data_IF_696879818470
#
_entry.id   IF_696879818470
#
_cell.length_a   1.000
_cell.length_b   1.000
_cell.length_c   1.000
_cell.angle_alpha   90.00
_cell.angle_beta   90.00
_cell.angle_gamma   90.00
#
_symmetry.space_group_name_H-M   'P 1'
#
loop_
_entity.id
_entity.type
_entity.pdbx_description
1 polymer ?
#
# COMPACT_ATOMS: atom_id res chain seq x y z
N UNK A 1 27.60 11.41 8.59
CA UNK A 1 26.58 10.58 7.51
C UNK A 1 25.55 10.87 8.53
N UNK A 2 24.35 11.73 7.68
CA UNK A 2 23.43 12.21 8.76
C UNK A 2 22.22 11.23 9.45
N UNK A 3 22.87 10.90 10.69
CA UNK A 3 21.68 10.14 11.14
C UNK A 3 20.22 10.48 11.27
N UNK A 4 19.39 10.00 10.47
CA UNK A 4 17.56 10.34 10.34
C UNK A 4 17.57 9.98 11.82
N UNK A 5 17.43 10.68 12.81
CA UNK A 5 16.64 10.97 13.83
C UNK A 5 15.30 10.45 13.70
N UNK A 6 13.81 10.78 14.55
CA UNK A 6 12.97 10.98 14.51
C UNK A 6 12.32 11.75 13.74
N UNK A 7 13.30 12.87 13.87
CA UNK A 7 12.58 14.43 12.45
C UNK A 7 13.02 13.47 11.38
N UNK A 8 13.66 12.54 10.74
CA UNK A 8 14.04 12.12 9.49
C UNK A 8 13.29 10.58 9.45
N UNK A 9 12.39 10.47 10.27
CA UNK A 9 11.11 8.69 10.43
C UNK A 9 11.64 8.06 10.19
N UNK A 10 12.88 7.75 10.95
CA UNK A 10 13.50 6.10 10.64
C UNK A 10 12.79 5.44 10.39
N UNK A 11 12.25 4.69 11.98
CA UNK A 11 11.23 3.92 11.89
C UNK A 11 10.18 3.48 10.56
N UNK A 12 9.56 4.69 9.91
CA UNK A 12 8.90 4.50 8.98
C UNK A 12 9.49 4.29 7.51
N UNK A 13 10.73 4.98 7.36
CA UNK A 13 11.00 4.54 6.35
C UNK A 13 11.88 3.59 6.40
N UNK A 14 12.19 2.58 7.43
CA UNK A 14 12.34 1.15 7.81
C UNK A 14 11.51 0.07 7.22
N UNK A 15 9.99 0.77 7.83
CA UNK A 15 8.86 -0.39 7.18
C UNK A 15 8.68 0.02 5.61
N UNK A 16 8.74 1.23 5.28
CA UNK A 16 8.66 1.29 4.32
C UNK A 16 9.72 0.55 2.89
N UNK A 17 10.98 0.19 3.73
CA UNK A 17 11.72 -1.02 2.59
C UNK A 17 11.43 -1.89 3.16
N UNK A 18 10.65 -2.45 4.27
CA UNK A 18 10.94 -4.09 4.66
C UNK A 18 9.61 -4.78 3.54
N UNK A 19 8.38 -3.62 3.78
CA UNK A 19 7.27 -4.01 3.08
C UNK A 19 7.19 -4.56 1.45
N UNK A 20 8.10 -3.82 0.60
CA UNK A 20 8.07 -4.11 -0.63
C UNK A 20 8.71 -5.59 -0.68
N UNK A 21 9.83 -5.78 0.20
CA UNK A 21 10.64 -7.06 0.12
C UNK A 21 10.23 -8.24 1.08
N UNK A 22 8.46 -8.57 1.59
CA UNK A 22 7.72 -9.54 1.68
C UNK A 22 8.09 -9.31 3.11
N UNK A 23 9.18 -8.78 3.74
CA UNK A 23 9.24 -8.74 5.38
C UNK A 23 8.16 -8.48 6.15
N UNK A 24 7.34 -8.57 6.21
CA UNK A 24 6.07 -8.17 6.89
C UNK A 24 6.08 -7.80 8.07
N UNK A 25 6.67 -8.47 9.10
CA UNK A 25 6.66 -8.76 10.34
C UNK A 25 7.77 -7.10 10.84
N UNK A 26 8.65 -7.61 10.11
CA UNK A 26 9.79 -6.37 10.40
C UNK A 26 9.04 -4.81 10.00
N UNK A 27 8.44 -5.18 9.03
CA UNK A 27 7.78 -3.58 8.52
C UNK A 27 6.58 -3.13 9.47
N UNK A 28 5.39 -4.11 9.88
CA UNK A 28 4.78 -3.91 11.06
C UNK A 28 5.47 -3.56 12.13
N UNK A 29 7.03 -4.23 12.52
CA UNK A 29 7.20 -3.74 14.12
C UNK A 29 7.64 -2.35 13.74
N UNK A 30 8.56 -2.17 12.66
CA UNK A 30 8.93 -0.88 12.21
C UNK A 30 7.64 0.44 12.12
N UNK A 31 6.95 -0.27 11.72
CA UNK A 31 5.72 0.79 11.44
C UNK A 31 5.12 0.83 12.77
N UNK A 32 5.08 0.61 13.58
CA UNK A 32 4.08 0.13 15.34
C UNK A 32 5.54 1.06 16.22
N UNK A 33 6.47 1.28 15.81
CA UNK A 33 7.71 2.13 16.57
C UNK A 33 7.67 3.44 16.47
N UNK A 34 7.22 3.72 14.66
CA UNK A 34 7.03 4.84 13.92
C UNK A 34 6.26 5.31 14.70
N UNK A 35 5.41 4.70 15.20
CA UNK A 35 3.73 5.09 15.55
C UNK A 35 3.79 5.83 17.30
N UNK A 36 4.33 4.75 17.79
CA UNK A 36 4.66 5.25 19.56
C UNK A 36 5.65 6.15 19.18
N UNK A 37 6.68 6.71 18.30
CA UNK A 37 7.61 7.38 18.70
C UNK A 37 6.85 9.06 18.04
N UNK A 38 5.79 8.79 17.00
CA UNK A 38 5.37 9.94 16.69
C UNK A 38 4.13 10.37 17.76
N UNK A 39 3.29 9.33 18.22
CA UNK A 39 2.94 9.74 19.78
C UNK A 39 3.58 10.13 21.20
N UNK A 40 4.63 9.55 21.15
CA UNK A 40 5.48 10.40 22.79
C UNK A 40 5.79 11.95 21.87
N UNK A 41 5.96 12.12 20.35
CA UNK A 41 6.42 13.88 20.08
C UNK A 41 5.09 14.87 19.29
N UNK A 42 4.18 14.21 19.85
CA UNK A 42 3.20 14.80 19.44
C UNK A 42 2.55 14.96 18.05
N UNK A 43 3.39 14.34 17.21
CA UNK A 43 3.16 14.43 15.79
C UNK A 43 1.95 13.52 15.40
N UNK A 44 0.45 14.32 15.37
CA UNK A 44 -0.57 13.62 15.14
C UNK A 44 -0.37 13.34 13.29
N UNK A 45 -0.22 13.82 12.71
CA UNK A 45 0.10 13.95 11.23
C UNK A 45 0.95 12.30 10.45
N UNK A 46 1.99 11.87 11.22
CA UNK A 46 2.88 11.26 11.26
C UNK A 46 2.59 9.88 11.94
N UNK A 47 1.78 10.34 12.99
CA UNK A 47 1.13 9.11 13.88
C UNK A 47 -0.19 8.31 12.94
N UNK A 48 -0.29 8.86 12.27
CA UNK A 48 -1.55 8.70 11.06
C UNK A 48 -1.07 8.25 9.89
N UNK A 49 0.14 8.60 9.71
CA UNK A 49 0.57 8.42 8.38
C UNK A 49 1.21 6.65 8.73
N UNK A 50 1.79 6.58 9.58
CA UNK A 50 2.12 5.17 10.33
C UNK A 50 1.10 3.96 10.29
N UNK A 51 -0.10 4.84 11.24
CA UNK A 51 -1.12 3.78 11.61
C UNK A 51 -1.95 3.46 10.14
N UNK A 52 -2.12 4.33 8.72
CA UNK A 52 -2.63 3.71 7.83
C UNK A 52 -1.32 2.79 7.14
N UNK A 53 -0.02 2.87 7.41
CA UNK A 53 1.32 1.79 6.91
C UNK A 53 1.11 0.49 7.90
N UNK A 54 0.50 0.52 8.93
CA UNK A 54 0.46 -0.60 9.29
C UNK A 54 -0.49 -1.08 8.60
N UNK A 55 -1.88 -0.90 8.65
CA UNK A 55 -3.10 -1.12 8.40
C UNK A 55 -2.93 -1.77 6.58
N UNK A 56 -1.52 -1.14 5.81
CA UNK A 56 -1.39 -1.45 4.61
C UNK A 56 -0.23 -2.71 4.67
N UNK A 57 0.84 -3.00 5.73
CA UNK A 57 1.18 -4.27 5.82
C UNK A 57 0.92 -5.58 6.46
N UNK A 58 -0.46 -5.25 7.11
CA UNK A 58 -1.54 -6.62 7.55
C UNK A 58 -2.33 -6.77 6.40
N UNK A 59 -2.80 -6.02 5.35
CA UNK A 59 -3.58 -6.04 4.32
C UNK A 59 -4.00 -7.37 3.79
N UNK A 60 -2.86 -7.85 3.25
CA UNK A 60 -2.61 -9.04 2.69
C UNK A 60 -2.46 -10.29 3.53
N UNK A 61 -1.66 -9.71 4.61
CA UNK A 61 -1.17 -11.54 5.29
C UNK A 61 -1.97 -11.52 7.18
N UNK A 62 -3.08 -10.57 7.07
CA UNK A 62 -4.07 -10.72 8.41
C UNK A 62 -5.10 -9.18 8.22
N UNK A 63 -6.27 -9.67 7.11
CA UNK A 63 -6.88 -8.39 6.93
C UNK A 63 -7.79 -8.69 8.11
N UNK A 64 -8.53 -9.69 8.95
CA UNK A 64 -9.00 -8.96 10.38
C UNK A 64 -7.95 -8.03 10.78
N UNK A 65 -7.13 -8.21 11.13
CA UNK A 65 -6.14 -7.01 11.54
C UNK A 65 -6.24 -5.97 10.97
N UNK A 66 -5.68 -5.96 9.75
CA UNK A 66 -5.80 -4.66 8.37
C UNK A 66 -7.20 -3.87 9.07
N UNK A 67 -8.03 -4.58 9.29
CA UNK A 67 -9.97 -3.91 9.74
C UNK A 67 -9.49 -3.07 10.71
N UNK A 68 -9.26 -3.37 12.02
CA UNK A 68 -9.04 -3.10 13.22
C UNK A 68 -8.14 -1.82 12.83
N UNK A 69 -6.57 -1.73 11.97
CA UNK A 69 -6.05 -0.78 12.22
C UNK A 69 -6.43 0.43 10.85
N UNK A 70 -7.32 0.20 10.27
CA UNK A 70 -7.59 1.11 9.67
C UNK A 70 -8.99 1.51 10.20
N UNK A 71 -9.73 1.26 11.12
CA UNK A 71 -10.60 1.42 12.14
C UNK A 71 -10.47 2.51 12.87
N UNK A 72 -8.81 2.18 13.44
CA UNK A 72 -8.31 3.47 14.28
C UNK A 72 -7.37 4.33 13.02
N UNK A 73 -6.78 4.38 11.85
CA UNK A 73 -6.45 5.02 11.10
C UNK A 73 -7.74 6.38 10.36
N UNK A 74 -8.82 5.87 10.81
CA UNK A 74 -10.32 6.70 10.44
C UNK A 74 -10.87 7.38 11.78
N UNK A 75 -10.29 7.37 12.83
CA UNK A 75 -10.28 8.01 14.38
C UNK A 75 -9.46 8.55 13.91
N UNK A 76 -8.15 8.50 13.69
CA UNK A 76 -6.85 9.51 13.62
C UNK A 76 -6.95 10.45 12.66
N UNK A 77 -7.52 10.03 11.66
CA UNK A 77 -7.47 11.00 10.49
C UNK A 77 -9.16 12.17 10.97
N UNK A 78 -9.63 12.15 11.76
CA UNK A 78 -10.97 12.52 12.27
C UNK A 78 -9.91 14.18 12.43
N UNK A 79 -10.61 15.17 11.73
CA UNK A 79 -10.31 16.17 12.43
C UNK A 79 -9.04 17.31 11.59
N UNK A 80 -8.17 16.14 11.00
CA UNK A 80 -7.19 16.03 10.02
C UNK A 80 -7.02 16.50 8.78
N UNK A 81 -6.71 17.57 7.94
CA UNK A 81 -6.54 17.49 6.94
C UNK A 81 -5.31 17.04 5.90
N UNK A 82 -6.00 15.45 5.83
CA UNK A 82 -4.62 14.54 4.88
C UNK A 82 -5.15 13.88 4.22
N UNK A 83 -5.72 14.41 3.30
CA UNK A 83 -6.72 13.66 1.91
C UNK A 83 -5.61 12.78 1.52
N UNK A 84 -3.89 12.99 1.33
CA UNK A 84 -3.70 11.56 0.52
C UNK A 84 -3.79 9.99 1.70
N UNK A 85 -3.81 10.67 2.52
CA UNK A 85 -3.77 9.39 3.96
C UNK A 85 -4.91 8.86 4.13
N UNK A 86 -6.08 9.17 3.67
CA UNK A 86 -7.45 9.21 3.19
C UNK A 86 -7.86 8.69 2.25
N UNK A 87 -7.25 8.73 0.91
CA UNK A 87 -7.37 8.21 -0.43
C UNK A 87 -6.40 6.56 -0.12
N UNK A 88 -5.15 6.76 0.64
CA UNK A 88 -4.37 5.31 1.24
C UNK A 88 -5.13 4.59 1.56
N UNK A 89 -5.81 4.79 3.10
CA UNK A 89 -6.67 4.02 3.86
C UNK A 89 -7.86 3.63 2.80
N UNK A 90 -8.57 3.99 2.07
CA UNK A 90 -9.90 3.44 1.30
C UNK A 90 -8.67 2.08 0.18
N UNK A 91 -7.63 2.69 -0.57
CA UNK A 91 -6.70 1.58 -1.23
C UNK A 91 -6.22 0.35 -0.57
N UNK A 92 -6.12 0.96 0.62
CA UNK A 92 -5.38 -0.20 1.39
C UNK A 92 -6.67 -1.15 1.98
N UNK A 93 -7.93 -0.78 2.31
CA UNK A 93 -9.43 -1.39 1.90
C UNK A 93 -9.55 -1.99 1.24
N UNK A 94 -9.07 -1.50 -0.31
CA UNK A 94 -9.54 -2.06 -1.16
C UNK A 94 -8.79 -3.50 -1.35
N UNK A 95 -6.83 -3.67 -1.02
CA UNK A 95 -6.42 -4.12 -1.07
C UNK A 95 -6.72 -5.27 -0.19
N UNK A 96 -6.73 -5.47 1.22
CA UNK A 96 -7.51 -5.99 2.11
C UNK A 96 -8.51 -6.92 1.67
N UNK A 97 -9.67 -6.20 0.81
CA UNK A 97 -10.98 -7.12 -0.04
C UNK A 97 -10.35 -7.70 -1.32
N UNK A 98 -9.39 -7.83 -1.41
CA UNK A 98 -9.24 -8.22 -2.93
C UNK A 98 -9.34 -9.93 -2.82
N UNK A 99 -9.87 -10.13 -4.16
CA UNK A 99 -10.16 -12.00 -4.15
C UNK A 99 -11.49 -12.18 -3.53
N UNK A 100 -12.24 -11.28 -2.56
CA UNK A 100 -13.74 -11.40 -1.67
C UNK A 100 -14.25 -10.44 -2.47
N UNK A 101 -14.59 -9.29 -2.45
CA UNK A 101 -15.21 -8.61 -3.12
C UNK A 101 -15.92 -8.13 -4.49
N UNK A 102 -17.05 -8.89 -4.87
CA UNK A 102 -17.15 -8.76 -6.27
C UNK A 102 -17.38 -7.42 -6.86
N UNK A 103 -17.55 -6.03 -5.98
CA UNK A 103 -17.77 -4.96 -6.40
C UNK A 103 -15.98 -3.96 -6.67
N UNK A 104 -15.30 -5.06 -6.27
CA UNK A 104 -13.69 -4.57 -6.11
C UNK A 104 -13.39 -3.83 -7.23
N UNK A 105 -13.55 -4.02 -8.55
CA UNK A 105 -13.54 -3.54 -9.91
C UNK A 105 -14.13 -1.81 -10.10
N UNK A 106 -15.40 -1.82 -9.38
CA UNK A 106 -15.79 -0.52 -9.23
C UNK A 106 -15.00 0.49 -8.31
N UNK A 107 -14.72 -0.26 -7.39
CA UNK A 107 -14.34 0.58 -6.05
C UNK A 107 -12.58 0.78 -6.83
N UNK A 108 -12.22 0.16 -7.39
CA UNK A 108 -10.68 0.24 -7.89
C UNK A 108 -10.88 1.69 -9.00
N UNK A 109 -11.63 1.61 -9.94
CA UNK A 109 -12.17 2.31 -10.72
C UNK A 109 -12.13 3.70 -10.04
N UNK A 110 -13.43 4.14 -9.18
CA UNK A 110 -13.65 4.87 -8.36
C UNK A 110 -12.02 5.68 -7.73
N UNK A 111 -11.29 4.68 -7.67
CA UNK A 111 -9.91 5.41 -5.95
C UNK A 111 -9.36 5.53 -7.33
N UNK A 112 -8.76 5.19 -8.86
CA UNK A 112 -8.18 5.87 -9.32
C UNK A 112 -8.43 7.15 -9.81
N UNK A 113 -9.59 7.65 -10.18
CA UNK A 113 -10.42 8.37 -10.30
C UNK A 113 -10.01 9.82 -9.22
N UNK A 114 -10.40 8.88 -8.25
CA UNK A 114 -10.40 10.20 -6.30
C UNK A 114 -8.81 10.53 -6.50
N UNK A 115 -7.58 9.75 -7.02
CA UNK A 115 -6.32 9.58 -6.77
C UNK A 115 -5.53 10.46 -7.99
N UNK A 116 -6.64 10.30 -8.94
CA UNK A 116 -5.75 11.85 -9.48
C UNK A 116 -6.83 13.16 -9.39
N UNK A 117 -7.79 12.94 -9.49
CA UNK A 117 -8.52 14.32 -9.08
C UNK A 117 -7.28 15.05 -7.89
N UNK A 118 -7.33 14.49 -7.04
CA UNK A 118 -6.29 14.84 -5.71
C UNK A 118 -5.18 15.28 -6.04
N UNK A 119 -4.72 15.10 -7.81
CA UNK A 119 -3.01 15.39 -7.62
C UNK A 119 -2.23 14.18 -7.21
N UNK A 120 -2.77 12.82 -7.24
CA UNK A 120 -1.92 11.94 -6.28
C UNK A 120 -1.77 10.52 -7.44
N UNK A 121 -0.48 10.77 -8.56
CA UNK A 121 -1.14 9.64 -9.23
C UNK A 121 0.11 8.72 -8.66
N UNK A 122 0.36 8.57 -7.43
CA UNK A 122 1.00 7.26 -6.89
C UNK A 122 0.50 6.31 -6.24
N UNK A 123 -1.04 7.34 -5.96
CA UNK A 123 -1.54 6.11 -5.36
C UNK A 123 -2.37 5.32 -6.40
N UNK A 124 -2.46 5.30 -7.65
CA UNK A 124 -3.59 4.20 -8.95
C UNK A 124 -2.32 3.48 -8.67
N UNK A 125 -1.33 3.04 -8.30
CA UNK A 125 0.09 2.19 -8.55
C UNK A 125 -0.40 1.30 -7.40
N UNK A 126 -0.91 1.12 -6.17
CA UNK A 126 -1.22 0.60 -4.79
C UNK A 126 -2.88 -0.20 -5.25
N UNK A 127 -3.32 0.82 -6.01
CA UNK A 127 -5.05 0.37 -6.64
C UNK A 127 -4.60 -0.66 -7.98
N UNK A 128 -4.08 -0.60 -8.70
CA UNK A 128 -3.52 -2.14 -9.69
C UNK A 128 -2.81 -3.15 -9.36
N UNK A 129 -2.37 -2.62 -7.98
CA UNK A 129 -1.67 -3.47 -7.09
C UNK A 129 -2.68 -4.79 -6.55
N UNK A 130 -3.73 -4.24 -5.70
CA UNK A 130 -4.98 -4.48 -5.22
C UNK A 130 -5.67 -5.15 -6.10
N UNK A 131 -5.92 -4.69 -7.54
CA UNK A 131 -6.62 -5.59 -8.70
C UNK A 131 -6.12 -7.02 -8.78
N UNK A 132 -4.62 -6.31 -9.14
CA UNK A 132 -3.97 -7.60 -9.75
C UNK A 132 -3.81 -9.18 -8.66
N UNK A 133 -3.85 -8.44 -7.46
CA UNK A 133 -3.97 -9.47 -6.16
C UNK A 133 -5.50 -10.35 -6.42
N UNK A 134 -6.45 -9.34 -6.53
CA UNK A 134 -7.80 -9.59 -6.58
C UNK A 134 -8.09 -10.44 -8.25
N UNK A 135 -7.48 -10.16 -9.24
CA UNK A 135 -7.58 -11.10 -10.35
C UNK A 135 -6.90 -12.45 -10.36
N UNK A 136 -5.47 -12.38 -9.57
CA UNK A 136 -5.19 -13.47 -9.00
C UNK A 136 -5.83 -14.80 -8.46
N UNK A 137 -6.42 -14.15 -7.27
CA UNK A 137 -7.40 -14.99 -6.57
C UNK A 137 -8.25 -15.59 -7.20
N UNK A 138 -9.21 -14.24 -7.96
CA UNK A 138 -10.65 -15.01 -8.41
C UNK A 138 -10.02 -16.30 -10.16
N UNK A 139 -8.86 -16.19 -10.42
CA UNK A 139 -8.17 -16.98 -11.34
C UNK A 139 -8.54 -16.46 -12.93
N UNK A 140 -8.86 -14.76 -13.08
CA UNK A 140 -9.65 -14.17 -14.04
C UNK A 140 -7.96 -14.06 -14.94
N UNK A 141 -7.62 -14.53 -16.00
CA UNK A 141 -6.16 -14.72 -16.42
C UNK A 141 -6.38 -13.00 -17.06
N UNK A 142 -7.35 -12.68 -18.18
CA UNK A 142 -7.61 -11.70 -19.11
C UNK A 142 -7.27 -10.47 -18.63
N UNK A 143 -7.75 -9.88 -17.19
CA UNK A 143 -8.24 -9.08 -16.49
C UNK A 143 -6.90 -9.06 -15.81
N UNK A 144 -5.83 -10.20 -15.25
CA UNK A 144 -4.76 -9.82 -14.21
C UNK A 144 -3.50 -9.66 -15.85
N UNK A 145 -3.77 -10.11 -16.60
CA UNK A 145 -2.86 -9.51 -17.68
C UNK A 145 -3.07 -8.38 -18.11
N UNK A 146 -3.92 -7.73 -18.10
CA UNK A 146 -4.72 -5.90 -18.55
C UNK A 146 -4.15 -5.65 -17.31
N UNK A 147 -4.53 -5.44 -16.04
CA UNK A 147 -3.72 -5.49 -15.18
C UNK A 147 -2.32 -4.68 -15.03
N UNK A 148 -1.56 -6.44 -15.25
CA UNK A 148 -0.33 -5.92 -14.73
C UNK A 148 0.81 -5.16 -16.47
N UNK A 149 -0.32 -5.07 -17.58
CA UNK A 149 0.17 -4.18 -18.53
C UNK A 149 0.11 -2.58 -17.97
N UNK A 150 -0.75 -2.71 -17.39
CA UNK A 150 -1.24 -1.24 -16.65
C UNK A 150 -0.12 -0.87 -15.60
N UNK A 151 -0.11 -1.55 -14.90
CA UNK A 151 1.13 -1.60 -13.82
C UNK A 151 2.60 -1.34 -14.48
N UNK A 152 2.82 -1.92 -15.33
CA UNK A 152 4.16 -1.57 -16.29
C UNK A 152 3.85 -0.69 -16.82
N UNK A 153 2.83 0.15 -17.48
CA UNK A 153 2.97 1.61 -17.98
C UNK A 153 3.19 2.59 -16.99
N UNK A 154 2.54 2.32 -16.10
CA UNK A 154 2.49 3.55 -14.48
C UNK A 154 3.69 3.25 -13.78
N UNK A 155 4.73 2.41 -14.09
CA UNK A 155 6.18 2.28 -13.31
C UNK A 155 7.00 2.01 -14.42
N UNK A 156 6.78 2.87 -15.79
CA UNK A 156 7.67 2.31 -17.13
C UNK A 156 9.32 3.42 -16.47
N UNK A 157 9.03 4.59 -15.86
CA UNK A 157 10.20 5.43 -15.10
C UNK A 157 10.79 4.99 -14.12
N UNK A 158 10.74 3.48 -13.91
CA UNK A 158 11.77 2.97 -13.01
C UNK A 158 11.18 3.40 -11.73
N UNK A 159 10.15 4.22 -10.99
CA UNK A 159 10.05 4.45 -10.03
C UNK A 159 8.63 3.20 -9.79
N UNK A 160 8.85 2.86 -8.46
CA UNK A 160 7.83 1.74 -8.06
C UNK A 160 7.64 0.07 -9.21
N UNK A 161 8.40 0.46 -9.55
CA UNK A 161 8.83 -0.92 -10.74
C UNK A 161 8.63 -2.35 -9.62
N UNK A 162 8.84 -2.61 -8.51
CA UNK A 162 8.84 -3.71 -7.99
C UNK A 162 7.23 -3.99 -7.77
N UNK A 163 6.26 -2.93 -7.58
CA UNK A 163 4.61 -3.52 -7.88
C UNK A 163 4.83 -4.51 -9.33
N UNK A 164 5.18 -4.45 -10.55
CA UNK A 164 5.08 -4.93 -11.25
C UNK A 164 5.54 -6.85 -11.03
N UNK A 165 6.66 -6.55 -10.09
CA UNK A 165 7.39 -8.03 -9.64
C UNK A 165 6.36 -8.67 -8.89
N UNK A 166 6.29 -7.88 -7.58
CA UNK A 166 5.21 -8.12 -6.38
C UNK A 166 3.87 -8.85 -7.63
N UNK A 167 3.26 -8.36 -8.48
CA UNK A 167 2.25 -9.16 -9.10
C UNK A 167 2.42 -10.21 -9.65
N UNK A 168 3.50 -9.94 -10.33
CA UNK A 168 4.10 -11.45 -10.81
C UNK A 168 4.15 -12.41 -10.23
N UNK A 169 4.90 -12.57 -8.38
CA UNK A 169 4.70 -13.51 -7.89
C UNK A 169 3.40 -13.48 -7.17
N UNK A 170 2.69 -12.91 -7.18
CA UNK A 170 1.33 -13.08 -6.30
C UNK A 170 0.39 -13.93 -6.98
N UNK A 171 0.80 -13.70 -8.49
CA UNK A 171 -0.04 -14.41 -9.77
C UNK A 171 0.84 -15.68 -9.94
N UNK A 172 1.62 -16.13 -9.36
CA UNK A 172 2.44 -17.05 -9.74
C UNK A 172 3.69 -17.23 -11.08
N UNK A 173 3.17 -15.86 -11.64
CA UNK A 173 4.16 -15.87 -12.87
C UNK A 173 5.34 -15.69 -13.30
N UNK A 174 6.21 -16.20 -13.96
CA UNK A 174 7.33 -15.78 -14.23
C UNK A 174 7.76 -14.16 -14.29
N UNK A 175 9.07 -13.43 -13.73
CA UNK A 175 9.34 -12.40 -14.26
C UNK A 175 9.48 -12.29 -15.99
N UNK A 176 9.33 -11.04 -16.72
CA UNK A 176 9.46 -11.08 -17.91
C UNK A 176 11.04 -10.20 -18.00
N UNK A 177 11.77 -10.34 -17.08
CA UNK A 177 13.11 -10.39 -16.86
C UNK A 177 13.60 -10.09 -15.67
N UNK A 178 14.70 -10.49 -15.22
CA UNK A 178 15.36 -10.57 -13.63
C UNK A 178 15.30 -8.96 -13.09
N UNK A 179 14.34 -9.32 -11.89
CA UNK A 179 14.21 -8.20 -11.14
C UNK A 179 15.60 -7.39 -10.94
N UNK A 180 15.12 -5.46 -11.26
CA UNK A 180 16.58 -4.83 -10.53
C UNK A 180 15.69 -4.08 -9.74
N UNK A 181 14.67 -4.55 -8.81
CA UNK A 181 14.77 -3.75 -7.63
C UNK A 181 15.90 -3.83 -6.85
N UNK A 182 16.70 -3.32 -6.43
CA UNK A 182 17.45 -3.33 -5.46
C UNK A 182 16.88 -2.70 -3.78
#
# INVERSE_FOLDING_TARGET
MPTLGWKGRHHRVLGDIHWPHANSDEAITAFENARTEAKQHNAAGERTTTQVRIALATAVTDPMRATEELALADQLLAGLDQRANRILAQVVALIKDAGSDPALTDRAQALRAAAENAGLPYLTRYVELGLALHHAVRGTEDDLAATIGRLQHLTARGDFRFFTDIAHFMAGLPLPALSVAR
#
